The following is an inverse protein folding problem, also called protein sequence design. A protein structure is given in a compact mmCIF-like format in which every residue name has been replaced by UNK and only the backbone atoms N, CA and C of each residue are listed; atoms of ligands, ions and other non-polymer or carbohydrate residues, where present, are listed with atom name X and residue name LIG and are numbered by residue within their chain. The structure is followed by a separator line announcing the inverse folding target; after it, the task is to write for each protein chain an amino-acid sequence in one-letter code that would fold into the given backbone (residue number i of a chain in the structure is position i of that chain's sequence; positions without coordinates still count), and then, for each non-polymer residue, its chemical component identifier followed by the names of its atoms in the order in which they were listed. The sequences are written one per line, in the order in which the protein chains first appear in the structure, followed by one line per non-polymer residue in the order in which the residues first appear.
data_IF_649539614648
#
_entry.id   IF_649539614648
#
_cell.length_a   1.000
_cell.length_b   1.000
_cell.length_c   1.000
_cell.angle_alpha   90.00
_cell.angle_beta   90.00
_cell.angle_gamma   90.00
#
_symmetry.space_group_name_H-M   'P 1'
#
loop_
_entity.id
_entity.type
_entity.pdbx_description
1 polymer ?
#
# COMPACT_ATOMS: atom_id res chain seq x y z
N UNK A 1 -62.79 66.91 37.40
CA UNK A 1 -61.54 67.34 37.53
C UNK A 1 -60.49 65.93 37.60
N UNK A 2 -59.52 66.13 36.84
CA UNK A 2 -58.51 65.06 37.29
C UNK A 2 -58.97 64.12 36.76
N UNK A 3 -58.76 62.72 35.67
CA UNK A 3 -57.95 61.54 35.84
C UNK A 3 -56.52 61.38 36.10
N UNK A 4 -56.53 60.41 36.65
CA UNK A 4 -55.23 59.20 36.70
C UNK A 4 -55.33 58.08 35.95
N UNK A 5 -54.80 58.18 35.01
CA UNK A 5 -54.31 56.72 33.93
C UNK A 5 -53.23 55.93 34.40
N UNK A 6 -53.48 54.80 34.50
CA UNK A 6 -52.36 53.94 34.72
C UNK A 6 -52.58 52.57 34.19
N UNK A 7 -51.23 52.02 34.19
CA UNK A 7 -50.50 51.40 32.75
C UNK A 7 -50.81 50.04 32.59
N UNK A 8 -50.95 49.78 31.24
CA UNK A 8 -51.10 48.34 30.50
C UNK A 8 -49.83 47.33 31.14
N UNK A 9 -50.51 46.94 31.52
CA UNK A 9 -49.47 45.52 32.18
C UNK A 9 -49.37 45.08 30.90
N UNK A 10 -47.79 45.01 29.63
CA UNK A 10 -47.27 43.93 28.74
C UNK A 10 -46.90 42.68 29.51
N UNK A 11 -47.69 41.44 29.23
CA UNK A 11 -47.58 40.41 29.39
C UNK A 11 -46.60 40.10 28.01
N UNK A 12 -45.37 40.04 28.33
CA UNK A 12 -44.39 39.54 27.20
C UNK A 12 -43.95 38.06 27.58
N UNK A 13 -44.77 37.49 26.22
CA UNK A 13 -44.59 35.77 26.04
C UNK A 13 -43.54 35.66 25.53
N UNK A 14 -42.41 35.25 26.77
CA UNK A 14 -41.24 34.55 26.36
C UNK A 14 -41.84 33.11 25.45
N UNK A 15 -41.57 33.25 24.05
CA UNK A 15 -40.86 32.42 23.53
C UNK A 15 -39.51 31.92 23.46
N UNK A 16 -39.15 30.88 24.09
CA UNK A 16 -37.71 30.41 24.52
C UNK A 16 -37.80 29.64 22.88
N UNK A 17 -37.27 30.40 21.91
CA UNK A 17 -36.58 29.51 20.62
C UNK A 17 -35.54 28.58 21.13
N UNK A 18 -36.18 27.29 21.32
CA UNK A 18 -34.98 26.53 21.64
C UNK A 18 -33.98 26.42 20.02
N UNK A 19 -32.87 26.53 20.43
CA UNK A 19 -32.31 26.39 18.87
C UNK A 19 -31.66 24.64 18.91
N UNK A 20 -31.68 24.01 17.59
CA UNK A 20 -30.99 22.58 17.64
C UNK A 20 -29.89 22.53 17.85
N UNK A 21 -29.27 22.32 19.06
CA UNK A 21 -27.54 21.95 18.98
C UNK A 21 -27.57 20.98 17.79
N UNK A 22 -27.12 21.68 16.74
CA UNK A 22 -26.25 21.10 15.37
C UNK A 22 -25.19 20.39 16.42
N UNK A 23 -25.15 18.66 16.24
CA UNK A 23 -24.21 17.80 16.47
C UNK A 23 -22.78 18.40 16.17
N UNK A 24 -21.92 18.50 17.21
CA UNK A 24 -20.68 19.00 16.92
C UNK A 24 -19.89 17.55 16.30
N UNK A 25 -20.27 17.28 15.08
CA UNK A 25 -19.46 16.44 13.99
C UNK A 25 -18.59 15.24 15.44
N UNK A 26 -19.59 14.38 15.13
CA UNK A 26 -19.19 13.39 16.20
C UNK A 26 -18.08 12.90 16.28
N UNK A 27 -16.92 12.17 16.39
CA UNK A 27 -15.46 11.92 15.81
C UNK A 27 -16.09 9.71 15.94
N UNK A 28 -17.17 9.87 15.19
CA UNK A 28 -17.75 8.30 15.41
C UNK A 28 -16.71 7.44 13.95
N UNK A 29 -17.23 6.22 14.60
CA UNK A 29 -16.77 5.30 13.52
C UNK A 29 -17.19 5.61 11.97
N UNK A 30 -18.65 5.39 12.06
CA UNK A 30 -19.08 6.02 10.91
C UNK A 30 -17.94 7.02 9.62
N UNK A 31 -18.14 8.39 10.55
CA UNK A 31 -17.39 9.28 10.35
C UNK A 31 -16.40 9.17 9.75
N UNK A 32 -15.77 8.28 10.13
CA UNK A 32 -14.14 7.64 10.43
C UNK A 32 -13.36 6.86 9.22
N UNK A 33 -14.70 5.96 9.20
CA UNK A 33 -14.69 4.87 8.03
C UNK A 33 -15.45 5.76 6.30
N UNK A 34 -16.35 6.65 6.51
CA UNK A 34 -16.39 7.41 5.48
C UNK A 34 -15.51 8.16 4.97
N UNK A 35 -14.62 9.01 5.56
CA UNK A 35 -13.42 9.61 5.53
C UNK A 35 -12.00 8.71 5.01
N UNK A 36 -12.17 7.95 5.91
CA UNK A 36 -10.99 7.03 5.11
C UNK A 36 -11.35 6.76 3.67
N UNK A 37 -12.71 5.85 3.38
CA UNK A 37 -13.01 5.50 2.23
C UNK A 37 -12.68 6.46 0.99
N UNK A 38 -13.28 7.96 1.56
CA UNK A 38 -12.95 9.08 0.37
C UNK A 38 -11.30 9.44 0.33
N UNK A 39 -10.73 9.38 1.54
CA UNK A 39 -9.30 9.28 1.26
C UNK A 39 -8.45 8.11 -0.19
N UNK A 40 -8.51 6.83 0.41
CA UNK A 40 -8.69 5.84 -0.85
C UNK A 40 -9.08 5.94 -2.15
N UNK A 41 -10.42 6.38 -2.30
CA UNK A 41 -10.74 6.65 -3.68
C UNK A 41 -9.99 7.63 -3.99
N UNK A 42 -9.79 9.09 -3.78
CA UNK A 42 -8.64 10.21 -4.34
C UNK A 42 -7.59 9.24 -4.38
N UNK A 43 -6.61 8.32 -3.73
CA UNK A 43 -5.33 7.86 -3.44
C UNK A 43 -5.67 6.71 -4.78
N UNK A 44 -6.02 6.11 -4.64
CA UNK A 44 -5.93 4.91 -5.56
C UNK A 44 -6.99 4.74 -7.00
N UNK A 45 -7.58 6.17 -7.38
CA UNK A 45 -8.27 6.75 -8.63
C UNK A 45 -9.53 5.81 -8.90
N UNK A 46 -10.38 5.02 -7.85
CA UNK A 46 -11.23 4.21 -8.22
C UNK A 46 -12.48 5.44 -7.50
N UNK A 47 -13.54 4.14 -7.79
CA UNK A 47 -14.99 4.74 -7.34
C UNK A 47 -15.21 4.02 -6.15
N UNK A 48 -15.75 5.09 -5.32
CA UNK A 48 -16.15 4.63 -3.98
C UNK A 48 -17.02 3.38 -3.62
N UNK A 49 -17.93 2.84 -4.62
CA UNK A 49 -18.58 1.72 -4.74
C UNK A 49 -17.53 0.35 -4.48
N UNK A 50 -16.36 0.26 -5.18
CA UNK A 50 -15.40 -0.10 -5.40
C UNK A 50 -14.71 -0.31 -3.70
N UNK A 51 -14.93 -0.15 -2.84
CA UNK A 51 -13.64 0.21 -1.72
C UNK A 51 -14.70 -0.22 -0.52
N UNK A 52 -14.49 -0.84 0.24
CA UNK A 52 -15.02 -1.27 1.78
C UNK A 52 -13.94 -0.90 2.86
N UNK A 53 -14.59 -0.62 3.46
CA UNK A 53 -13.83 0.09 4.75
C UNK A 53 -14.40 -0.61 6.18
N UNK A 54 -13.61 -1.13 7.09
CA UNK A 54 -14.39 -1.41 8.65
C UNK A 54 -13.51 -0.19 9.37
N UNK A 55 -14.28 -0.56 10.54
CA UNK A 55 -13.89 0.70 11.82
C UNK A 55 -12.99 -0.74 12.53
N UNK A 56 -11.48 -0.98 13.17
CA UNK A 56 -10.86 -1.84 14.13
C UNK A 56 -10.76 -1.69 15.43
N UNK A 57 -11.35 -0.85 16.06
CA UNK A 57 -11.09 0.23 17.28
C UNK A 57 -10.19 1.12 17.13
N UNK A 58 -9.73 1.44 18.83
CA UNK A 58 -8.75 2.07 19.30
C UNK A 58 -7.57 1.53 20.00
N UNK A 59 -6.32 1.54 19.14
CA UNK A 59 -5.00 1.14 19.34
C UNK A 59 -4.79 1.57 20.90
N UNK A 60 -3.36 1.10 21.12
CA UNK A 60 -3.09 0.96 22.50
C UNK A 60 -1.89 2.50 23.00
N UNK A 61 -1.96 2.98 21.30
CA UNK A 61 -0.92 4.87 21.32
C UNK A 61 -2.41 5.52 21.01
N UNK A 62 -3.70 5.01 21.76
CA UNK A 62 -4.90 5.93 21.35
C UNK A 62 -5.61 6.00 20.06
N UNK A 63 -4.78 5.76 18.87
CA UNK A 63 -5.19 6.09 17.41
C UNK A 63 -6.70 5.21 17.15
N UNK A 64 -7.16 5.53 16.14
CA UNK A 64 -7.95 4.81 16.15
C UNK A 64 -7.89 4.43 14.53
N UNK A 65 -8.49 3.32 14.56
CA UNK A 65 -7.79 2.42 13.06
C UNK A 65 -9.23 2.07 12.33
N UNK A 66 -9.15 2.26 11.11
CA UNK A 66 -10.38 2.05 9.60
C UNK A 66 -9.42 1.34 8.61
N UNK A 67 -9.46 0.00 8.50
CA UNK A 67 -9.01 -0.40 7.08
C UNK A 67 -9.91 -0.80 6.26
N UNK A 68 -9.14 -0.95 4.95
CA UNK A 68 -10.40 -1.01 4.07
C UNK A 68 -9.54 -1.85 2.99
N UNK A 69 -10.44 -2.34 1.67
CA UNK A 69 -10.02 -2.82 0.69
C UNK A 69 -10.42 -2.22 -0.51
N UNK A 70 -9.88 -1.96 -1.55
CA UNK A 70 -10.38 -1.49 -2.70
C UNK A 70 -10.19 -2.60 -3.73
N UNK A 71 -11.50 -2.99 -4.62
CA UNK A 71 -11.24 -4.05 -5.65
C UNK A 71 -11.28 -3.22 -7.08
N UNK A 72 -10.86 -4.19 -7.57
CA UNK A 72 -9.94 -3.39 -9.04
C UNK A 72 -10.52 -4.80 -9.86
N UNK A 73 -10.57 -4.76 -11.48
CA UNK A 73 -10.74 -5.79 -12.67
C UNK A 73 -9.46 -6.12 -12.39
N UNK A 74 -9.02 -7.88 -11.73
CA UNK A 74 -7.80 -8.33 -11.58
C UNK A 74 -7.32 -8.29 -10.25
N UNK A 75 -7.31 -6.96 -9.41
CA UNK A 75 -6.52 -7.34 -8.25
C UNK A 75 -7.42 -6.33 -7.21
N UNK A 76 -6.86 -6.75 -5.73
CA UNK A 76 -7.69 -5.92 -4.42
C UNK A 76 -6.49 -5.67 -4.03
N UNK A 77 -6.42 -4.23 -3.58
CA UNK A 77 -5.29 -2.85 -2.90
C UNK A 77 -5.74 -3.28 -1.05
N UNK A 78 -5.12 -3.19 -0.43
CA UNK A 78 -5.68 -3.01 1.18
C UNK A 78 -5.27 -1.76 1.45
N UNK A 79 -5.56 -0.91 2.30
CA UNK A 79 -5.45 0.62 2.61
C UNK A 79 -5.67 0.43 4.36
N UNK A 80 -5.02 1.07 5.44
CA UNK A 80 -5.09 1.37 6.94
C UNK A 80 -4.94 3.10 6.37
N UNK A 81 -6.19 3.58 7.46
CA UNK A 81 -6.08 4.68 7.96
C UNK A 81 -5.82 4.95 9.28
N UNK A 82 -5.52 5.93 10.18
CA UNK A 82 -5.34 6.15 11.67
C UNK A 82 -5.45 7.71 12.06
N UNK A 83 -6.59 7.51 12.35
CA UNK A 83 -7.04 9.00 13.12
C UNK A 83 -6.25 9.32 14.61
N UNK A 84 -6.27 10.96 14.76
CA UNK A 84 -5.87 10.73 16.43
C UNK A 84 -6.70 10.72 17.17
N UNK A 85 -6.20 10.36 18.56
CA UNK A 85 -6.98 9.68 20.20
C UNK A 85 -8.53 10.31 20.01
N UNK A 86 -9.02 11.28 19.66
CA UNK A 86 -10.43 12.08 19.54
C UNK A 86 -11.04 11.76 18.05
N UNK A 87 -10.26 10.62 17.04
CA UNK A 87 -10.96 10.36 16.30
C UNK A 87 -11.67 11.45 14.98
N UNK A 88 -11.00 12.52 15.30
CA UNK A 88 -11.74 13.80 14.38
C UNK A 88 -10.63 14.12 13.68
N UNK A 89 -9.39 13.58 13.17
CA UNK A 89 -8.54 14.22 12.55
C UNK A 89 -7.63 12.95 11.61
N UNK A 90 -7.46 12.40 10.37
CA UNK A 90 -6.99 11.47 9.68
C UNK A 90 -5.43 11.89 10.03
N UNK A 91 -4.44 10.92 10.50
CA UNK A 91 -3.23 11.14 11.12
C UNK A 91 -2.16 10.44 10.31
N UNK A 92 -2.75 9.57 9.39
CA UNK A 92 -1.69 8.43 8.27
C UNK A 92 -2.67 7.94 7.81
N UNK A 93 -1.85 7.31 6.77
CA UNK A 93 -2.69 7.05 5.46
C UNK A 93 -2.09 6.34 4.94
N UNK A 94 -2.21 4.87 4.99
CA UNK A 94 -1.47 3.47 4.41
C UNK A 94 -1.64 3.07 3.42
N UNK A 95 -1.46 2.82 1.93
CA UNK A 95 -1.58 1.75 0.92
C UNK A 95 -0.52 0.46 1.51
N UNK A 96 -1.22 -0.78 1.75
CA UNK A 96 -0.67 -1.79 2.05
C UNK A 96 -0.75 -2.19 0.56
N UNK A 97 0.17 -1.58 -0.37
CA UNK A 97 0.69 -2.33 -0.85
C UNK A 97 1.63 -3.66 -0.50
N UNK A 98 1.29 -4.67 -0.91
CA UNK A 98 2.82 -5.69 -0.96
C UNK A 98 3.91 -5.08 -1.84
N UNK A 99 4.63 -4.78 -0.95
CA UNK A 99 5.93 -4.00 -1.46
C UNK A 99 6.00 -4.69 -3.37
N UNK A 100 4.82 -3.54 -4.64
CA UNK A 100 5.69 -4.34 -5.67
C UNK A 100 6.94 -4.73 -6.15
N UNK A 101 7.09 -6.06 -5.97
CA UNK A 101 8.75 -6.61 -6.07
C UNK A 101 9.54 -5.58 -6.75
N UNK A 102 10.51 -4.51 -6.13
CA UNK A 102 10.57 -2.97 -7.39
C UNK A 102 10.82 -3.87 -8.26
N UNK A 103 10.39 -3.24 -9.54
CA UNK A 103 10.87 -4.08 -10.90
C UNK A 103 12.56 -4.11 -10.96
N UNK A 104 12.42 -5.08 -10.94
CA UNK A 104 13.98 -5.62 -10.53
C UNK A 104 14.79 -5.00 -11.63
N UNK A 105 15.84 -4.08 -11.14
CA UNK A 105 16.24 -3.14 -12.17
C UNK A 105 16.77 -4.33 -12.58
N UNK A 106 16.80 -3.49 -14.40
CA UNK A 106 17.08 -4.75 -15.27
C UNK A 106 18.91 -5.37 -15.11
N UNK A 107 18.59 -6.69 -14.27
CA UNK A 107 20.01 -7.30 -14.31
C UNK A 107 21.40 -6.74 -15.11
N UNK A 108 21.80 -6.02 -14.91
CA UNK A 108 22.86 -5.26 -15.57
C UNK A 108 23.42 -5.73 -16.33
N UNK A 109 23.88 -5.66 -17.86
CA UNK A 109 24.70 -6.10 -18.92
C UNK A 109 26.16 -6.73 -18.64
N UNK A 110 26.22 -6.12 -17.59
CA UNK A 110 27.82 -6.49 -16.79
C UNK A 110 27.68 -8.02 -16.63
N UNK A 111 26.64 -8.38 -15.66
CA UNK A 111 25.88 -9.44 -14.73
C UNK A 111 25.76 -10.94 -15.65
N UNK A 112 25.36 -10.18 -16.71
CA UNK A 112 25.09 -11.78 -17.91
C UNK A 112 26.38 -12.03 -18.77
N UNK A 113 27.58 -10.50 -18.79
CA UNK A 113 28.90 -11.17 -19.27
C UNK A 113 29.94 -12.09 -18.41
N UNK A 114 29.50 -11.03 -16.71
CA UNK A 114 30.49 -11.80 -16.09
C UNK A 114 30.10 -13.55 -16.01
N UNK A 115 28.70 -13.84 -15.99
CA UNK A 115 28.67 -15.38 -15.92
C UNK A 115 28.83 -16.59 -17.43
N UNK A 116 28.60 -15.19 -18.26
CA UNK A 116 28.82 -16.16 -19.15
C UNK A 116 30.36 -16.53 -19.65
N UNK A 117 31.50 -15.29 -18.92
CA UNK A 117 32.70 -15.64 -18.84
C UNK A 117 32.87 -16.94 -17.98
N UNK A 118 32.06 -16.89 -16.30
CA UNK A 118 32.75 -17.59 -15.54
C UNK A 118 32.17 -19.33 -16.04
N UNK A 119 30.88 -19.11 -16.56
CA UNK A 119 30.46 -20.62 -17.26
C UNK A 119 31.12 -20.86 -18.54
N UNK A 120 31.80 -19.83 -19.60
CA UNK A 120 32.85 -20.14 -20.57
C UNK A 120 34.37 -20.84 -20.01
N UNK A 121 34.94 -20.52 -18.70
CA UNK A 121 36.27 -21.06 -18.38
C UNK A 121 35.85 -22.47 -17.83
N UNK A 122 34.62 -22.09 -16.91
CA UNK A 122 34.34 -23.64 -16.64
C UNK A 122 34.07 -24.96 -17.27
N UNK A 123 33.17 -24.80 -18.43
CA UNK A 123 33.17 -25.48 -19.64
C UNK A 123 34.07 -25.87 -20.25
N UNK A 124 35.00 -24.64 -20.81
CA UNK A 124 35.71 -24.71 -22.00
C UNK A 124 34.86 -24.55 -23.09
N UNK A 125 33.67 -24.00 -22.94
CA UNK A 125 33.02 -23.64 -24.47
C UNK A 125 32.97 -22.55 -24.66
N UNK A 126 32.49 -22.37 -25.91
CA UNK A 126 32.05 -20.98 -26.81
C UNK A 126 30.56 -21.16 -26.99
N UNK A 127 29.94 -19.92 -27.72
CA UNK A 127 28.37 -19.99 -28.05
C UNK A 127 27.46 -20.10 -27.10
N UNK A 128 27.99 -19.75 -25.53
CA UNK A 128 27.10 -19.74 -24.77
C UNK A 128 25.48 -18.85 -25.01
N UNK A 129 24.64 -18.99 -24.25
CA UNK A 129 23.49 -18.12 -24.59
C UNK A 129 22.76 -18.12 -22.83
N UNK A 130 22.71 -17.02 -22.51
CA UNK A 130 21.47 -17.08 -21.30
C UNK A 130 20.24 -17.15 -21.60
N UNK A 131 19.43 -18.24 -20.83
CA UNK A 131 18.02 -18.13 -21.36
C UNK A 131 17.21 -17.86 -20.10
N UNK A 132 17.74 -17.68 -18.98
CA UNK A 132 16.75 -16.98 -18.27
C UNK A 132 17.88 -16.13 -16.83
N UNK A 133 17.35 -14.98 -16.46
CA UNK A 133 17.80 -14.08 -15.33
C UNK A 133 16.84 -14.11 -14.38
N UNK A 134 17.05 -14.48 -13.10
CA UNK A 134 16.31 -14.11 -11.75
C UNK A 134 17.06 -13.16 -10.76
N UNK A 135 16.31 -12.56 -9.85
CA UNK A 135 16.96 -12.44 -8.37
C UNK A 135 16.08 -13.27 -7.30
N UNK A 136 17.25 -13.73 -7.02
CA UNK A 136 17.31 -14.10 -5.51
C UNK A 136 17.63 -13.50 -4.28
N UNK A 137 17.18 -14.51 -3.36
CA UNK A 137 17.28 -13.33 -2.01
C UNK A 137 18.59 -12.35 -1.78
N UNK A 138 19.88 -13.49 -2.37
CA UNK A 138 21.55 -12.65 -1.93
C UNK A 138 22.19 -12.73 -3.01
N UNK A 139 21.49 -12.82 -4.03
CA UNK A 139 22.08 -13.18 -5.54
C UNK A 139 21.13 -13.12 -6.86
N UNK A 140 21.75 -12.89 -8.00
CA UNK A 140 21.12 -13.09 -9.44
C UNK A 140 21.61 -14.36 -10.10
N UNK A 141 20.36 -14.92 -10.03
CA UNK A 141 20.36 -16.13 -10.65
C UNK A 141 20.37 -16.25 -11.99
N UNK A 142 21.40 -16.88 -12.96
CA UNK A 142 21.49 -16.88 -14.84
C UNK A 142 21.86 -18.25 -14.57
N UNK A 143 20.48 -18.55 -15.79
CA UNK A 143 20.60 -19.87 -16.48
C UNK A 143 20.99 -19.35 -17.57
N UNK A 144 21.99 -20.79 -17.92
CA UNK A 144 23.04 -20.57 -18.89
C UNK A 144 22.63 -21.65 -20.23
N UNK A 145 22.71 -21.60 -21.43
CA UNK A 145 22.50 -22.89 -22.20
C UNK A 145 23.95 -23.09 -22.93
N UNK A 146 24.66 -23.97 -22.27
CA UNK A 146 25.92 -24.70 -23.01
C UNK A 146 25.75 -25.41 -23.86
N UNK A 147 26.25 -24.99 -25.62
CA UNK A 147 26.07 -26.21 -26.29
C UNK A 147 26.74 -27.72 -25.99
N UNK A 148 25.73 -28.84 -26.56
CA UNK A 148 26.17 -30.16 -25.62
C UNK A 148 25.94 -30.39 -24.42
N UNK A 149 25.21 -29.15 -23.24
CA UNK A 149 24.99 -30.00 -22.19
C UNK A 149 23.19 -30.61 -22.15
N UNK A 150 22.91 -31.52 -21.33
CA UNK A 150 21.51 -31.90 -21.58
C UNK A 150 20.97 -30.87 -20.73
N UNK A 151 21.17 -30.37 -19.86
CA UNK A 151 20.18 -29.21 -18.96
C UNK A 151 21.14 -27.67 -18.57
N UNK A 152 20.93 -26.71 -18.60
CA UNK A 152 21.40 -25.77 -18.07
C UNK A 152 22.33 -25.28 -17.27
N UNK A 153 23.59 -24.36 -17.37
CA UNK A 153 24.00 -24.09 -16.21
C UNK A 153 23.83 -22.75 -15.31
N UNK A 154 23.66 -22.88 -14.33
CA UNK A 154 23.49 -21.69 -13.30
C UNK A 154 24.72 -20.97 -12.89
N UNK A 155 24.67 -19.81 -13.34
CA UNK A 155 25.78 -19.02 -12.52
C UNK A 155 24.72 -18.01 -11.42
N UNK A 156 25.61 -17.96 -10.15
CA UNK A 156 25.27 -16.83 -9.39
C UNK A 156 25.89 -15.93 -9.23
N UNK A 157 25.50 -14.63 -9.02
CA UNK A 157 26.24 -13.61 -9.50
C UNK A 157 25.95 -12.17 -7.98
N UNK A 158 26.88 -12.35 -6.86
CA UNK A 158 26.40 -11.16 -6.18
C UNK A 158 26.88 -9.59 -6.11
N UNK A 159 27.01 -9.18 -5.43
CA UNK A 159 27.18 -7.59 -5.45
C UNK A 159 29.03 -7.00 -6.01
N UNK A 160 29.39 -8.16 -5.50
CA UNK A 160 31.14 -8.04 -6.20
C UNK A 160 31.38 -8.76 -7.26
N UNK A 161 30.67 -10.15 -7.80
CA UNK A 161 31.19 -10.50 -8.49
C UNK A 161 30.65 -12.42 -8.50
N UNK A 162 30.90 -13.09 -9.42
CA UNK A 162 30.49 -14.62 -9.60
C UNK A 162 30.55 -15.11 -8.15
N UNK A 163 29.67 -15.27 -8.02
CA UNK A 163 29.62 -16.33 -6.39
C UNK A 163 30.02 -17.80 -6.79
N UNK A 164 29.19 -18.51 -7.66
CA UNK A 164 29.18 -19.64 -7.92
C UNK A 164 28.84 -20.26 -9.36
N UNK A 165 29.18 -21.19 -9.98
CA UNK A 165 28.35 -21.60 -11.26
C UNK A 165 28.82 -23.36 -11.17
N UNK A 166 27.37 -23.73 -11.56
CA UNK A 166 27.34 -25.58 -11.29
C UNK A 166 25.97 -25.88 -12.27
N UNK A 167 26.48 -27.07 -12.98
CA UNK A 167 25.36 -27.83 -13.99
C UNK A 167 24.17 -28.15 -12.61
N UNK A 168 22.67 -27.32 -13.70
CA UNK A 168 21.84 -27.65 -13.09
C UNK A 168 21.28 -29.44 -13.26
N UNK A 169 21.40 -30.23 -12.85
CA UNK A 169 21.09 -31.51 -13.46
C UNK A 169 19.79 -31.58 -13.81
N UNK A 170 19.07 -32.15 -14.85
CA UNK A 170 17.90 -32.53 -15.22
C UNK A 170 17.56 -33.64 -14.62
N UNK A 171 16.27 -32.97 -14.00
CA UNK A 171 15.36 -33.90 -13.63
C UNK A 171 14.45 -34.94 -13.99
#
# INVERSE_FOLDING_TARGET
MRIPISPLALAVVGLATMLPAVPADAATPERMMAECRARAGKALKTRLPNIETKYEGQRTDGTHAVNGTARFSGRTETFQCSFNRAGSRMVNFVINRTPAAAPAKPVGRGVRRACLIAVGKQTNRRGLSVISVRRGETSTIVLIRVPGAKAPWRCDHGTTGVLRVFYTQAG
#
